data_IF_562945783945
#
_entry.id   IF_562945783945
#
_cell.length_a   1.000
_cell.length_b   1.000
_cell.length_c   1.000
_cell.angle_alpha   90.00
_cell.angle_beta   90.00
_cell.angle_gamma   90.00
#
_symmetry.space_group_name_H-M   'P 1'
#
loop_
_entity.id
_entity.type
_entity.pdbx_description
1 polymer ?
#
# COMPACT_ATOMS: atom_id res chain seq x y z
N UNK A 1 62.58 16.66 54.14
CA UNK A 1 61.27 15.81 54.27
C UNK A 1 60.71 16.59 53.16
N UNK A 2 60.03 15.93 51.74
CA UNK A 2 59.22 16.64 50.86
C UNK A 2 58.64 15.41 50.77
N UNK A 3 57.41 15.06 51.11
CA UNK A 3 56.72 14.61 50.47
C UNK A 3 55.71 14.41 49.40
N UNK A 4 56.11 14.15 48.34
CA UNK A 4 54.98 14.17 46.95
C UNK A 4 54.15 13.40 46.99
N UNK A 5 52.97 13.52 46.86
CA UNK A 5 51.89 13.03 47.18
C UNK A 5 51.18 12.59 45.58
N UNK A 6 51.61 11.80 44.97
CA UNK A 6 51.33 11.06 43.41
C UNK A 6 49.55 10.55 43.95
N UNK A 7 48.74 11.80 43.87
CA UNK A 7 47.25 11.05 43.62
C UNK A 7 46.81 10.42 42.63
N UNK A 8 46.70 8.90 42.89
CA UNK A 8 46.37 7.87 41.98
C UNK A 8 45.33 8.73 41.26
N UNK A 9 45.58 9.04 39.82
CA UNK A 9 44.85 9.23 38.35
C UNK A 9 44.30 8.10 38.51
N UNK A 10 43.35 7.97 38.13
CA UNK A 10 42.56 6.29 37.65
C UNK A 10 43.17 6.30 35.81
N UNK A 11 44.16 5.53 35.63
CA UNK A 11 44.53 5.02 34.41
C UNK A 11 42.87 4.32 34.17
N UNK A 12 41.72 5.11 33.51
CA UNK A 12 41.14 4.27 32.15
C UNK A 12 41.92 3.65 31.09
N UNK A 13 42.20 2.47 31.28
CA UNK A 13 42.59 1.33 30.62
C UNK A 13 41.78 1.49 29.10
N UNK A 14 42.40 2.17 28.37
CA UNK A 14 41.33 1.89 26.91
C UNK A 14 40.50 0.61 26.65
N UNK A 15 39.78 0.95 27.91
CA UNK A 15 38.38 -0.46 27.48
C UNK A 15 37.91 -0.60 26.14
N UNK A 16 38.19 -1.69 25.46
CA UNK A 16 37.73 -2.06 24.27
C UNK A 16 35.75 -1.94 24.28
N UNK A 17 35.57 -0.70 23.48
CA UNK A 17 33.80 -0.95 23.21
C UNK A 17 32.97 -2.08 24.44
N UNK A 18 32.38 -1.83 25.49
CA UNK A 18 31.75 -3.19 25.60
C UNK A 18 30.59 -3.07 24.85
N UNK A 19 30.42 -4.35 24.09
CA UNK A 19 29.11 -4.31 23.15
C UNK A 19 28.17 -4.84 24.55
N UNK A 20 27.09 -3.67 24.15
CA UNK A 20 26.41 -3.30 24.86
C UNK A 20 25.08 -3.76 24.92
N UNK A 21 24.89 -5.12 23.65
CA UNK A 21 23.74 -5.54 23.33
C UNK A 21 22.89 -6.03 24.68
N UNK A 22 21.56 -5.43 24.45
CA UNK A 22 20.19 -5.84 25.21
C UNK A 22 20.50 -4.86 26.14
N UNK A 23 21.15 -3.65 26.02
CA UNK A 23 20.92 -2.15 27.04
C UNK A 23 20.20 -1.12 26.13
N UNK A 24 19.64 -0.68 27.73
CA UNK A 24 18.45 0.18 27.02
C UNK A 24 18.93 1.48 26.18
N UNK A 25 18.35 2.00 25.10
CA UNK A 25 18.95 3.04 24.59
C UNK A 25 17.73 3.87 23.92
N UNK A 26 18.02 5.39 23.67
CA UNK A 26 16.89 6.07 22.91
C UNK A 26 17.41 6.11 21.30
N UNK A 27 18.21 6.06 21.32
CA UNK A 27 19.08 6.25 19.65
C UNK A 27 20.09 5.41 19.45
N UNK A 28 20.64 5.44 18.61
CA UNK A 28 21.85 4.51 17.70
C UNK A 28 23.36 5.08 18.57
N UNK A 29 23.44 6.54 18.46
CA UNK A 29 24.42 7.10 19.58
C UNK A 29 24.98 5.99 21.26
N UNK A 30 23.70 5.26 21.69
CA UNK A 30 23.77 4.81 22.69
C UNK A 30 24.47 3.70 22.87
N UNK A 31 24.79 2.81 21.65
CA UNK A 31 24.89 1.86 21.01
C UNK A 31 26.58 1.60 20.37
N UNK A 32 26.96 0.67 20.42
CA UNK A 32 28.14 -0.01 19.68
C UNK A 32 28.48 0.49 18.36
N UNK A 33 29.29 1.09 17.48
CA UNK A 33 29.48 0.94 16.09
C UNK A 33 29.05 0.23 15.26
N UNK A 34 28.88 -1.31 15.89
CA UNK A 34 28.30 -2.29 15.07
C UNK A 34 27.05 -2.66 15.44
N UNK A 35 26.11 -1.57 16.38
CA UNK A 35 25.25 -1.71 16.35
C UNK A 35 23.85 -0.60 16.22
N UNK A 36 22.21 -1.04 16.48
CA UNK A 36 21.46 -0.24 16.38
C UNK A 36 20.27 0.16 17.45
N UNK A 37 20.05 0.93 18.04
CA UNK A 37 19.30 1.24 18.43
C UNK A 37 17.66 0.64 18.34
N UNK A 38 17.61 -1.12 18.89
CA UNK A 38 16.74 -1.88 17.82
C UNK A 38 15.16 -1.14 18.90
N UNK A 39 13.71 -1.00 18.33
CA UNK A 39 12.86 0.00 18.72
C UNK A 39 11.83 -1.13 18.36
N UNK A 40 10.14 -1.24 18.35
CA UNK A 40 9.50 -1.64 18.06
C UNK A 40 8.79 -1.24 17.16
N UNK A 41 8.09 -1.99 15.98
CA UNK A 41 7.56 -1.29 14.69
C UNK A 41 6.83 -0.34 15.06
N UNK A 42 7.00 0.73 14.29
CA UNK A 42 5.96 2.01 14.42
C UNK A 42 6.42 2.94 15.51
N UNK A 43 7.23 2.66 16.52
CA UNK A 43 7.88 3.21 17.51
C UNK A 43 8.87 3.91 17.29
N UNK A 44 8.88 4.83 16.06
CA UNK A 44 10.40 5.65 15.82
C UNK A 44 10.99 6.18 16.97
N UNK A 45 9.86 7.18 17.73
CA UNK A 45 10.52 7.58 18.52
C UNK A 45 10.53 6.98 20.01
N UNK A 46 10.59 5.75 20.41
CA UNK A 46 10.21 5.03 21.49
C UNK A 46 11.82 4.74 22.18
N UNK A 47 12.23 4.31 23.69
CA UNK A 47 13.42 3.36 23.86
C UNK A 47 13.25 2.42 23.25
N UNK A 48 14.60 2.07 23.33
CA UNK A 48 14.87 0.14 22.64
C UNK A 48 15.82 -0.24 23.19
N UNK A 49 16.43 -1.67 22.67
CA UNK A 49 17.41 -2.41 23.33
C UNK A 49 19.15 -2.07 22.53
N UNK A 50 19.72 -2.23 22.41
CA UNK A 50 20.85 -2.10 22.08
C UNK A 50 21.24 -3.89 20.69
N UNK A 51 21.28 -3.92 19.25
CA UNK A 51 21.30 -5.17 18.39
C UNK A 51 22.04 -4.89 17.88
N UNK A 52 22.63 -5.98 17.90
CA UNK A 52 23.76 -6.26 16.34
C UNK A 52 23.10 -5.81 15.30
N UNK A 53 24.00 -5.13 13.96
CA UNK A 53 23.55 -4.75 12.89
C UNK A 53 23.70 -6.30 12.04
N UNK A 54 22.87 -6.93 10.90
CA UNK A 54 22.93 -7.70 10.15
C UNK A 54 24.45 -7.49 9.12
N UNK A 55 25.10 -8.19 8.68
CA UNK A 55 26.13 -8.02 8.01
C UNK A 55 25.71 -8.64 6.65
N UNK A 56 24.89 -9.39 6.90
CA UNK A 56 24.53 -10.43 5.60
C UNK A 56 22.92 -9.97 5.69
N UNK A 57 22.23 -9.85 4.36
CA UNK A 57 21.03 -9.67 4.14
C UNK A 57 20.60 -10.77 2.88
N UNK A 58 19.18 -11.36 2.96
CA UNK A 58 19.04 -12.39 2.16
C UNK A 58 18.04 -10.96 0.83
N UNK A 59 18.17 -11.55 -0.18
CA UNK A 59 18.05 -11.09 -1.73
C UNK A 59 16.15 -11.25 -1.57
N UNK A 60 15.51 -11.47 -0.81
CA UNK A 60 14.14 -11.16 -0.56
C UNK A 60 13.92 -9.76 -0.76
N UNK A 61 12.34 -9.45 -2.19
CA UNK A 61 11.58 -8.39 -1.85
C UNK A 61 10.66 -8.60 -0.93
N UNK A 62 10.47 -7.60 0.43
CA UNK A 62 9.56 -7.26 1.24
C UNK A 62 9.88 -6.00 1.80
N UNK A 63 9.37 -5.12 1.12
CA UNK A 63 9.63 -3.91 0.88
C UNK A 63 9.45 -3.76 2.61
N UNK A 64 10.20 -2.46 3.20
CA UNK A 64 9.59 -1.76 4.69
C UNK A 64 9.87 -0.61 4.23
N UNK A 65 8.98 0.39 5.20
CA UNK A 65 9.50 1.71 5.06
C UNK A 65 10.26 1.78 7.09
N UNK A 66 11.17 2.82 6.80
CA UNK A 66 12.07 3.31 7.71
C UNK A 66 11.79 4.35 8.54
N UNK A 67 12.05 4.73 9.70
CA UNK A 67 11.85 5.84 10.56
C UNK A 67 12.29 6.99 9.94
N UNK A 68 13.37 6.60 8.56
CA UNK A 68 13.82 7.88 7.98
C UNK A 68 13.53 8.14 7.05
N UNK A 69 11.98 7.41 6.95
CA UNK A 69 11.23 7.68 5.64
C UNK A 69 12.01 6.98 4.34
N UNK A 70 13.06 6.11 4.12
CA UNK A 70 13.19 5.58 3.40
C UNK A 70 12.68 4.26 2.68
N UNK A 71 13.00 3.74 1.74
CA UNK A 71 12.13 2.21 1.75
C UNK A 71 13.44 1.04 1.42
N UNK A 72 13.16 0.30 2.55
CA UNK A 72 14.49 -0.98 2.34
C UNK A 72 13.43 -1.97 1.57
N UNK A 73 14.48 -2.76 0.98
CA UNK A 73 13.95 -3.93 0.48
C UNK A 73 13.33 -4.86 0.48
N UNK A 74 13.99 -5.32 2.60
CA UNK A 74 13.34 -5.64 3.45
C UNK A 74 14.02 -5.52 4.55
N UNK A 75 13.39 -5.61 5.92
CA UNK A 75 13.77 -5.24 7.07
C UNK A 75 15.42 -5.67 7.64
N UNK A 76 15.84 -6.39 7.13
CA UNK A 76 17.03 -7.09 7.72
C UNK A 76 17.95 -5.55 6.58
N UNK A 77 17.58 -5.21 5.51
CA UNK A 77 18.50 -3.94 4.88
C UNK A 77 18.48 -2.71 5.34
N UNK A 78 17.07 -2.76 6.34
CA UNK A 78 16.82 -1.47 6.97
C UNK A 78 17.55 -1.45 8.71
N UNK A 79 17.64 -2.86 9.59
CA UNK A 79 18.55 -3.01 10.24
C UNK A 79 20.07 -3.11 10.46
N UNK A 80 20.45 -3.17 8.90
CA UNK A 80 22.09 -3.14 8.60
C UNK A 80 22.69 -1.86 8.00
N UNK A 81 21.35 -0.99 8.08
CA UNK A 81 21.49 0.44 8.75
C UNK A 81 21.23 1.03 8.87
N UNK A 82 20.93 0.13 10.19
CA UNK A 82 20.68 0.68 11.78
C UNK A 82 19.22 2.02 11.78
N UNK A 83 18.32 1.53 10.46
CA UNK A 83 16.82 2.34 10.58
C UNK A 83 15.91 1.59 10.70
N UNK A 84 15.11 1.79 12.23
CA UNK A 84 14.24 1.31 12.45
C UNK A 84 12.65 1.41 11.53
N UNK A 85 11.91 0.41 11.93
CA UNK A 85 10.98 0.21 10.71
C UNK A 85 9.69 0.59 11.10
N UNK A 86 9.25 1.77 10.50
CA UNK A 86 7.99 2.72 10.38
C UNK A 86 6.61 1.65 10.31
N UNK A 87 6.57 1.12 9.57
CA UNK A 87 5.59 -0.02 8.67
C UNK A 87 6.02 -0.98 8.15
N UNK A 88 5.00 -2.27 7.88
CA UNK A 88 5.02 -3.22 6.75
C UNK A 88 4.72 -2.36 4.98
N UNK A 89 5.36 -2.93 4.13
CA UNK A 89 5.45 -1.71 2.87
C UNK A 89 6.39 -0.66 2.75
N UNK A 90 6.50 -0.58 1.34
CA UNK A 90 7.15 0.63 0.81
C UNK A 90 6.73 2.22 1.32
N UNK A 91 7.07 3.22 1.47
CA UNK A 91 7.10 4.46 2.12
C UNK A 91 6.39 5.00 1.61
N UNK A 92 6.06 5.04 -0.25
CA UNK A 92 5.03 5.81 -0.87
C UNK A 92 3.27 5.17 -0.49
N UNK A 93 3.11 3.86 0.43
CA UNK A 93 2.24 3.47 0.66
C UNK A 93 1.45 4.06 1.62
N UNK A 94 2.46 4.96 2.59
CA UNK A 94 1.93 5.50 3.98
C UNK A 94 1.17 6.74 3.41
N UNK A 95 2.00 7.51 2.50
CA UNK A 95 1.14 8.75 1.94
C UNK A 95 0.05 8.39 0.98
N UNK A 96 -0.47 7.15 1.07
CA UNK A 96 -1.60 6.49 0.64
C UNK A 96 -2.76 6.29 1.93
N UNK A 97 -2.04 6.10 2.60
CA UNK A 97 -2.94 5.61 3.87
C UNK A 97 -3.38 7.49 4.70
N UNK A 98 -2.37 8.23 5.04
CA UNK A 98 -2.98 9.40 5.67
C UNK A 98 -2.91 10.36 5.32
N UNK A 99 -3.39 10.06 3.85
CA UNK A 99 -4.33 10.62 2.74
C UNK A 99 -5.34 9.71 2.54
N UNK A 100 -6.26 9.58 3.51
CA UNK A 100 -7.99 9.45 3.25
C UNK A 100 -8.76 10.70 1.94
N UNK A 101 -7.71 10.12 0.64
CA UNK A 101 -8.52 10.87 -0.12
C UNK A 101 -9.52 9.35 -0.42
N UNK A 102 -10.93 9.52 -0.43
CA UNK A 102 -11.30 8.37 -1.59
C UNK A 102 -11.67 8.48 -2.56
N UNK A 103 -10.36 8.94 -3.42
CA UNK A 103 -9.94 9.02 -4.46
C UNK A 103 -9.06 7.66 -4.95
N UNK A 104 -8.33 7.47 -4.38
CA UNK A 104 -7.28 6.89 -5.29
C UNK A 104 -7.55 5.35 -5.74
N UNK A 105 -8.84 5.32 -5.40
CA UNK A 105 -9.48 3.70 -5.94
C UNK A 105 -10.43 4.66 -7.14
N UNK A 106 -11.02 5.28 -7.00
CA UNK A 106 -11.38 6.48 -8.13
C UNK A 106 -9.68 7.25 -8.99
N UNK A 107 -8.81 7.21 -8.82
CA UNK A 107 -7.81 7.62 -9.58
C UNK A 107 -7.00 6.52 -10.23
N UNK A 108 -7.80 5.10 -10.16
CA UNK A 108 -7.09 4.54 -11.30
C UNK A 108 -8.16 4.22 -12.62
N UNK A 109 -9.55 4.63 -12.19
CA UNK A 109 -10.41 5.00 -13.36
C UNK A 109 -11.54 5.92 -12.49
N UNK A 110 -11.37 7.75 -12.74
CA UNK A 110 -12.28 8.54 -12.13
C UNK A 110 -14.19 7.91 -13.13
N UNK A 111 -13.88 7.09 -13.90
CA UNK A 111 -15.41 6.82 -14.49
C UNK A 111 -16.11 5.44 -13.85
N UNK A 112 -15.65 5.04 -12.87
CA UNK A 112 -15.68 3.37 -12.06
C UNK A 112 -16.98 4.12 -10.75
N UNK A 113 -16.59 5.18 -10.37
CA UNK A 113 -18.17 5.83 -9.56
C UNK A 113 -19.44 6.53 -9.84
N UNK A 114 -20.04 5.51 -10.07
CA UNK A 114 -21.38 5.47 -11.41
C UNK A 114 -21.31 6.27 -12.44
N UNK A 115 -22.71 6.06 -12.85
CA UNK A 115 -23.10 6.54 -14.44
C UNK A 115 -24.10 6.65 -14.71
N UNK A 116 -24.83 7.61 -15.10
CA UNK A 116 -25.78 8.03 -15.83
C UNK A 116 -25.89 7.80 -17.21
N UNK A 117 -25.03 8.29 -18.15
CA UNK A 117 -25.11 8.11 -19.20
C UNK A 117 -23.53 7.30 -19.69
N UNK A 118 -23.58 7.08 -21.17
CA UNK A 118 -22.42 6.23 -21.61
C UNK A 118 -20.74 7.52 -21.48
N UNK A 119 -21.05 8.75 -21.45
CA UNK A 119 -20.22 9.51 -21.85
C UNK A 119 -19.84 9.59 -20.79
N UNK A 120 -20.00 9.20 -19.21
CA UNK A 120 -19.88 9.18 -18.22
C UNK A 120 -18.62 7.92 -17.53
N UNK A 121 -18.25 7.18 -18.97
CA UNK A 121 -17.36 5.84 -19.33
C UNK A 121 -16.32 6.18 -19.85
N UNK A 122 -15.51 4.71 -19.75
CA UNK A 122 -14.14 5.36 -20.68
C UNK A 122 -15.03 4.40 -22.10
N UNK A 123 -13.80 4.74 -22.81
CA UNK A 123 -14.02 4.48 -24.11
C UNK A 123 -13.41 2.66 -23.88
N UNK A 124 -14.45 1.86 -25.16
CA UNK A 124 -15.10 0.57 -24.70
C UNK A 124 -15.84 0.17 -23.32
N UNK A 125 -16.33 1.06 -22.89
CA UNK A 125 -17.21 0.99 -21.66
C UNK A 125 -18.72 1.50 -21.80
N UNK A 126 -19.55 0.90 -21.27
CA UNK A 126 -20.95 1.89 -21.51
C UNK A 126 -21.93 1.72 -20.09
N UNK A 127 -22.65 2.79 -19.95
CA UNK A 127 -22.96 2.63 -18.61
C UNK A 127 -24.13 1.46 -18.16
N UNK A 128 -24.48 0.58 -17.91
CA UNK A 128 -25.21 -0.27 -17.06
C UNK A 128 -25.76 -0.48 -15.78
N UNK A 129 -27.30 0.27 -16.28
CA UNK A 129 -28.02 0.95 -15.11
C UNK A 129 -28.42 -0.63 -14.65
N UNK A 130 -29.02 0.09 -13.03
CA UNK A 130 -29.24 -0.91 -11.88
C UNK A 130 -30.34 -1.62 -12.55
N UNK A 131 -31.46 -0.32 -13.05
CA UNK A 131 -32.77 -0.74 -13.56
C UNK A 131 -33.58 0.48 -14.53
N UNK A 132 -34.01 -0.17 -15.62
CA UNK A 132 -34.90 0.20 -16.26
C UNK A 132 -33.92 0.90 -17.49
N UNK A 133 -34.64 2.24 -18.32
CA UNK A 133 -34.48 3.05 -19.37
C UNK A 133 -34.33 4.12 -19.21
N UNK A 134 -34.45 5.12 -17.93
CA UNK A 134 -34.42 6.50 -17.82
C UNK A 134 -33.09 7.08 -17.68
N UNK A 135 -33.46 8.39 -18.22
CA UNK A 135 -32.28 9.35 -18.59
C UNK A 135 -31.43 9.63 -16.89
N UNK A 136 -32.25 9.47 -16.20
CA UNK A 136 -31.86 9.71 -14.67
C UNK A 136 -31.19 8.43 -14.17
N UNK A 137 -31.68 6.98 -14.10
CA UNK A 137 -31.23 5.93 -13.75
C UNK A 137 -29.73 5.95 -13.75
N UNK A 138 -29.17 5.19 -12.53
CA UNK A 138 -27.78 5.48 -12.65
C UNK A 138 -27.35 3.82 -12.69
N UNK A 139 -25.88 3.79 -12.68
CA UNK A 139 -25.89 2.59 -13.06
C UNK A 139 -24.20 2.65 -13.17
N UNK A 140 -23.50 1.34 -13.27
CA UNK A 140 -22.07 1.60 -13.59
C UNK A 140 -21.55 1.15 -14.69
N UNK A 141 -20.11 1.35 -15.12
CA UNK A 141 -19.32 1.63 -15.90
C UNK A 141 -19.33 0.06 -16.34
N UNK A 142 -19.76 -0.91 -17.56
CA UNK A 142 -19.55 -1.95 -17.37
C UNK A 142 -18.87 -2.03 -18.64
N UNK A 143 -17.28 -2.64 -18.76
CA UNK A 143 -16.58 -3.12 -20.32
C UNK A 143 -17.86 -4.08 -21.49
N UNK A 144 -17.88 -3.57 -22.36
CA UNK A 144 -18.58 -3.52 -23.50
C UNK A 144 -17.93 -5.30 -24.15
N UNK A 145 -18.59 -6.23 -23.43
CA UNK A 145 -18.16 -7.64 -23.78
C UNK A 145 -18.36 -7.75 -25.62
N UNK A 146 -17.16 -8.16 -25.98
CA UNK A 146 -16.87 -8.67 -27.30
C UNK A 146 -17.41 -10.07 -27.38
N UNK A 147 -17.59 -10.80 -26.79
CA UNK A 147 -17.84 -11.92 -27.38
C UNK A 147 -18.79 -12.49 -26.37
N UNK A 148 -19.93 -13.31 -26.49
CA UNK A 148 -21.31 -13.62 -25.83
C UNK A 148 -21.04 -14.89 -26.13
N UNK A 149 -22.13 -15.77 -25.28
CA UNK A 149 -22.43 -16.93 -25.38
C UNK A 149 -23.84 -16.93 -26.55
N UNK A 150 -23.97 -17.93 -27.00
CA UNK A 150 -25.28 -18.14 -28.10
C UNK A 150 -26.69 -18.50 -26.79
N UNK A 151 -26.26 -18.65 -25.83
CA UNK A 151 -27.39 -18.92 -25.29
C UNK A 151 -28.88 -17.83 -25.34
N UNK A 152 -30.20 -18.74 -25.72
CA UNK A 152 -31.05 -18.30 -26.10
C UNK A 152 -32.23 -17.85 -24.73
N UNK A 153 -32.31 -16.57 -24.33
CA UNK A 153 -32.44 -15.93 -23.17
C UNK A 153 -32.83 -14.51 -23.56
N UNK A 154 -33.95 -14.20 -24.44
CA UNK A 154 -34.13 -12.93 -24.97
C UNK A 154 -34.62 -11.95 -24.00
N UNK A 155 -34.22 -10.76 -24.04
CA UNK A 155 -34.26 -9.21 -23.42
C UNK A 155 -34.69 -8.56 -24.91
N UNK A 156 -35.49 -7.05 -23.96
CA UNK A 156 -35.95 -6.12 -24.65
C UNK A 156 -35.40 -5.30 -24.72
N UNK A 157 -34.52 -4.37 -25.50
CA UNK A 157 -33.45 -3.03 -24.80
C UNK A 157 -34.04 -2.25 -24.95
N UNK A 158 -33.61 -1.09 -24.13
CA UNK A 158 -34.12 0.04 -24.10
C UNK A 158 -34.51 0.90 -25.98
N UNK A 159 -33.77 0.44 -26.96
CA UNK A 159 -33.60 1.21 -28.09
C UNK A 159 -35.38 0.19 -29.26
N UNK A 160 -35.75 -0.88 -28.09
CA UNK A 160 -36.97 -1.59 -28.83
C UNK A 160 -36.80 -2.57 -29.71
N UNK A 161 -35.32 -2.70 -29.53
CA UNK A 161 -34.38 -4.06 -30.34
C UNK A 161 -34.34 -5.26 -29.31
N UNK A 162 -35.04 -6.54 -29.99
CA UNK A 162 -34.69 -7.88 -29.09
C UNK A 162 -33.29 -8.27 -29.37
N UNK A 163 -32.65 -8.32 -28.00
CA UNK A 163 -31.26 -9.36 -28.30
C UNK A 163 -31.57 -10.72 -27.54
N UNK A 164 -30.32 -11.15 -27.99
CA UNK A 164 -30.27 -13.06 -28.04
C UNK A 164 -30.46 -13.39 -25.69
N UNK A 165 -29.79 -12.37 -25.88
CA UNK A 165 -29.63 -12.23 -24.00
C UNK A 165 -28.85 -10.65 -23.82
N UNK A 166 -28.61 -10.66 -22.47
CA UNK A 166 -28.21 -9.68 -21.92
C UNK A 166 -26.59 -9.22 -22.27
N UNK A 167 -26.12 -10.51 -22.38
CA UNK A 167 -24.89 -9.77 -23.00
C UNK A 167 -24.95 -9.52 -24.52
N UNK A 168 -25.59 -9.86 -25.16
CA UNK A 168 -25.87 -9.97 -27.11
C UNK A 168 -26.13 -8.03 -26.49
N UNK A 169 -27.38 -7.94 -25.72
CA UNK A 169 -27.74 -6.33 -25.41
C UNK A 169 -26.38 -5.44 -24.72
N UNK A 170 -26.06 -5.80 -23.90
CA UNK A 170 -24.80 -5.42 -23.44
C UNK A 170 -23.68 -5.02 -24.56
N UNK A 171 -23.40 -6.02 -25.57
CA UNK A 171 -22.21 -5.76 -26.33
C UNK A 171 -22.78 -4.32 -27.57
N UNK A 172 -23.75 -3.84 -27.81
CA UNK A 172 -24.45 -3.43 -28.36
C UNK A 172 -24.89 -2.10 -27.59
N UNK A 173 -24.46 -2.26 -26.32
CA UNK A 173 -24.41 -0.79 -25.32
C UNK A 173 -25.55 -0.35 -24.89
N UNK A 174 -26.59 -1.82 -25.10
CA UNK A 174 -27.96 -0.99 -24.37
C UNK A 174 -28.69 -1.94 -23.17
N UNK A 175 -29.18 -1.22 -22.51
CA UNK A 175 -29.88 -1.41 -21.38
C UNK A 175 -31.16 -2.18 -21.55
N UNK A 176 -31.35 -3.08 -20.97
CA UNK A 176 -32.61 -3.98 -20.80
C UNK A 176 -33.34 -3.59 -20.19
N UNK A 177 -34.66 -2.95 -21.06
CA UNK A 177 -35.66 -3.00 -20.71
C UNK A 177 -37.09 -3.58 -19.88
N UNK A 178 -37.06 -5.18 -20.53
CA UNK A 178 -37.62 -6.21 -19.57
C UNK A 178 -37.29 -7.65 -20.39
N UNK A 179 -37.64 -8.66 -19.59
CA UNK A 179 -36.84 -9.66 -19.92
C UNK A 179 -38.29 -10.17 -21.48
N UNK A 180 -37.33 -11.28 -21.96
CA UNK A 180 -38.15 -11.68 -23.31
C UNK A 180 -38.09 -10.36 -24.32
N UNK A 181 -38.56 -11.26 -25.68
CA UNK A 181 -38.61 -10.12 -26.40
C UNK A 181 -39.53 -8.78 -26.43
N UNK A 182 -39.17 -7.64 -27.26
CA UNK A 182 -39.98 -6.68 -27.62
C UNK A 182 -41.16 -7.32 -29.08
#
# INVERSE_FOLDING_TARGET
>A
MVVIVFSLGVWAVMGVAVDNVGASCAGNGDCAPTEFCSKSRGLCSSTGNCATRPEICPFIFLPVCGCDGITYPNDCHAWANGTNILHEDDCATQKRRDHQAPDELAALDPKAVGCTSDAHCSDGWFCKKAEGCTAEATGSCLEVPMICTMDWSPVCGCDGRTYGNECGASGAKQNVRSRGEC
#
